data_IF_353253395105
#
_entry.id   IF_353253395105
#
_cell.length_a   1.000
_cell.length_b   1.000
_cell.length_c   1.000
_cell.angle_alpha   90.00
_cell.angle_beta   90.00
_cell.angle_gamma   90.00
#
_symmetry.space_group_name_H-M   'P 1'
#
loop_
_entity.id
_entity.type
_entity.pdbx_description
1 polymer ?
#
# COMPACT_ATOMS: atom_id res chain seq x y z
N UNK A 1 22.97 -164.87 3.09
CA UNK A 1 22.41 -164.03 2.62
C UNK A 1 21.65 -162.85 3.39
N UNK A 2 22.52 -161.86 3.64
CA UNK A 2 21.55 -160.39 4.51
C UNK A 2 21.23 -159.61 3.66
N UNK A 3 20.22 -159.21 4.17
CA UNK A 3 19.22 -158.22 3.34
C UNK A 3 19.99 -157.11 3.41
N UNK A 4 20.20 -156.15 2.05
CA UNK A 4 20.71 -154.84 2.43
C UNK A 4 19.44 -153.96 3.06
N UNK A 5 19.63 -153.31 3.96
CA UNK A 5 19.33 -152.47 4.01
C UNK A 5 19.27 -150.83 3.73
N UNK A 6 18.05 -150.66 3.04
CA UNK A 6 17.95 -149.18 2.05
C UNK A 6 18.18 -147.77 2.52
N UNK A 7 17.73 -147.65 3.64
CA UNK A 7 17.34 -146.84 4.61
C UNK A 7 16.48 -147.32 6.31
N UNK A 8 17.42 -146.41 7.17
CA UNK A 8 16.98 -146.68 8.60
C UNK A 8 17.08 -145.60 9.44
N UNK A 9 16.06 -144.77 10.07
CA UNK A 9 16.18 -143.88 10.53
C UNK A 9 15.45 -143.78 12.22
N UNK A 10 16.09 -142.61 13.09
CA UNK A 10 15.69 -142.87 14.82
C UNK A 10 15.85 -141.33 15.21
N UNK A 11 14.61 -140.71 15.80
CA UNK A 11 14.73 -139.18 15.91
C UNK A 11 14.19 -139.38 17.75
N UNK A 12 14.83 -139.06 18.61
CA UNK A 12 14.76 -138.60 20.34
C UNK A 12 15.31 -137.13 20.63
N UNK A 13 14.27 -136.87 21.67
CA UNK A 13 14.99 -135.77 22.47
C UNK A 13 15.95 -136.11 23.22
N UNK A 14 17.01 -135.51 23.42
CA UNK A 14 17.90 -134.94 24.35
C UNK A 14 18.22 -134.12 25.09
N UNK A 15 18.87 -134.10 26.02
CA UNK A 15 18.58 -133.00 27.02
C UNK A 15 19.79 -131.81 26.59
N UNK A 16 19.38 -130.47 26.67
CA UNK A 16 19.75 -128.94 26.12
C UNK A 16 21.11 -129.08 27.32
N UNK A 17 21.39 -129.70 28.16
CA UNK A 17 22.92 -130.05 28.77
C UNK A 17 23.93 -131.27 27.98
N UNK A 18 23.39 -131.58 27.52
CA UNK A 18 24.54 -133.23 26.47
C UNK A 18 24.24 -132.25 25.05
N UNK A 19 23.26 -131.72 24.94
CA UNK A 19 23.29 -131.34 23.23
C UNK A 19 24.15 -130.35 22.95
N UNK A 20 25.31 -130.46 23.37
CA UNK A 20 26.42 -129.02 23.08
C UNK A 20 27.04 -129.66 21.91
N UNK A 21 27.98 -128.31 20.72
CA UNK A 21 28.37 -128.20 19.74
C UNK A 21 30.01 -129.32 20.04
N UNK A 22 30.37 -129.01 21.54
CA UNK A 22 31.30 -129.98 21.45
C UNK A 22 31.08 -131.31 21.65
N UNK A 23 30.04 -131.40 21.69
CA UNK A 23 29.87 -133.47 22.25
C UNK A 23 29.76 -133.90 20.73
N UNK A 24 29.30 -132.95 19.51
CA UNK A 24 29.09 -133.21 18.18
C UNK A 24 30.49 -133.97 17.12
N UNK A 25 31.65 -132.57 17.96
CA UNK A 25 33.00 -132.66 17.49
C UNK A 25 33.74 -134.48 18.15
N UNK A 26 33.50 -134.14 19.47
CA UNK A 26 33.56 -135.61 20.10
C UNK A 26 32.80 -137.00 19.79
N UNK A 27 31.53 -136.75 19.26
CA UNK A 27 31.42 -138.02 18.69
C UNK A 27 32.01 -138.19 17.31
N UNK A 28 32.14 -137.30 16.56
CA UNK A 28 33.19 -136.91 14.99
C UNK A 28 34.58 -138.04 15.11
N UNK A 29 35.29 -137.82 16.28
CA UNK A 29 36.26 -138.39 17.10
C UNK A 29 36.04 -139.85 17.26
N UNK A 30 35.28 -139.96 18.33
CA UNK A 30 34.80 -141.59 18.24
C UNK A 30 34.52 -142.05 17.20
N UNK A 31 33.76 -141.50 15.93
CA UNK A 31 33.65 -142.64 14.46
C UNK A 31 35.05 -142.50 14.05
N UNK A 32 35.94 -141.92 14.11
CA UNK A 32 36.94 -142.32 13.43
C UNK A 32 37.90 -143.45 14.07
N UNK A 33 37.49 -143.93 15.47
CA UNK A 33 38.39 -144.85 16.30
C UNK A 33 38.31 -146.13 16.08
N UNK A 34 36.98 -145.94 15.62
CA UNK A 34 36.09 -147.08 15.44
C UNK A 34 36.75 -148.16 14.26
N UNK A 35 37.52 -149.45 14.70
CA UNK A 35 37.85 -150.08 13.16
C UNK A 35 36.94 -151.00 12.80
N UNK A 36 36.03 -151.24 13.40
CA UNK A 36 34.89 -152.29 12.74
C UNK A 36 34.06 -151.62 11.39
N UNK A 37 34.06 -150.32 11.43
CA UNK A 37 33.47 -150.15 9.65
C UNK A 37 34.36 -149.81 8.67
N UNK A 38 35.68 -149.72 8.73
CA UNK A 38 36.93 -149.50 8.02
C UNK A 38 36.93 -147.94 7.77
N UNK A 39 37.88 -147.23 7.46
CA UNK A 39 38.37 -145.86 7.11
C UNK A 39 37.30 -145.15 6.41
N UNK A 40 36.85 -143.94 7.52
CA UNK A 40 35.77 -143.04 7.17
C UNK A 40 36.64 -142.37 5.39
N UNK A 41 35.52 -142.31 4.92
CA UNK A 41 35.65 -141.10 3.58
C UNK A 41 34.78 -139.79 3.77
N UNK A 42 34.88 -138.90 3.26
CA UNK A 42 34.23 -137.63 2.81
C UNK A 42 33.03 -137.49 4.46
N UNK A 43 34.28 -137.32 5.50
CA UNK A 43 33.41 -136.99 6.97
C UNK A 43 33.38 -135.43 7.08
N UNK A 44 31.90 -134.93 6.81
CA UNK A 44 32.20 -133.34 7.00
C UNK A 44 31.30 -133.14 8.26
N UNK A 45 30.90 -131.98 9.23
CA UNK A 45 30.18 -131.61 10.03
C UNK A 45 29.96 -130.19 9.88
N UNK A 46 28.65 -129.59 9.84
CA UNK A 46 27.99 -128.59 9.90
C UNK A 46 27.43 -128.26 10.95
N UNK A 47 27.79 -126.83 11.55
CA UNK A 47 27.21 -125.87 12.50
C UNK A 47 26.58 -124.52 12.00
N UNK A 48 24.92 -125.07 12.31
CA UNK A 48 24.28 -123.42 11.93
C UNK A 48 23.60 -122.46 12.57
N UNK A 49 23.41 -121.26 12.16
CA UNK A 49 22.57 -120.60 13.24
C UNK A 49 23.29 -120.13 14.50
N UNK A 50 23.02 -118.92 15.25
CA UNK A 50 23.16 -118.09 16.14
C UNK A 50 22.68 -116.88 15.93
N UNK A 51 23.30 -115.80 17.18
CA UNK A 51 22.92 -114.32 16.93
C UNK A 51 24.01 -113.94 15.98
N UNK A 52 24.79 -114.51 15.82
CA UNK A 52 25.80 -114.18 14.23
C UNK A 52 25.22 -115.25 13.33
N UNK A 53 25.02 -114.95 12.17
CA UNK A 53 24.90 -115.76 10.75
C UNK A 53 25.73 -116.18 10.10
N UNK A 54 26.88 -117.63 11.29
CA UNK A 54 27.93 -118.16 11.01
C UNK A 54 27.19 -119.26 10.92
N UNK A 55 28.17 -119.99 9.46
CA UNK A 55 28.09 -121.11 9.59
C UNK A 55 29.35 -122.05 9.45
N UNK A 56 30.10 -122.70 10.13
CA UNK A 56 31.14 -123.71 10.15
C UNK A 56 30.58 -125.03 9.37
N UNK A 57 31.28 -125.24 8.84
CA UNK A 57 31.27 -126.46 7.60
C UNK A 57 32.79 -127.01 7.26
N UNK A 58 32.90 -127.95 7.17
CA UNK A 58 33.93 -128.68 6.88
C UNK A 58 34.82 -130.09 7.34
N UNK A 59 35.45 -130.82 7.41
CA UNK A 59 36.45 -131.79 8.15
C UNK A 59 36.24 -131.50 9.77
N UNK A 60 35.84 -132.86 10.56
CA UNK A 60 35.90 -131.95 12.08
C UNK A 60 37.15 -131.40 12.54
N UNK A 61 38.19 -131.91 12.02
CA UNK A 61 39.10 -131.37 12.83
C UNK A 61 39.74 -129.50 12.30
N UNK A 62 39.21 -129.56 10.95
CA UNK A 62 38.93 -127.91 10.57
C UNK A 62 38.25 -127.06 11.29
N UNK A 63 36.93 -127.89 11.09
CA UNK A 63 35.43 -127.23 12.07
C UNK A 63 35.71 -126.92 13.85
N UNK A 64 36.71 -128.58 14.22
CA UNK A 64 37.12 -127.83 15.68
C UNK A 64 37.97 -126.89 16.58
N UNK A 65 39.03 -126.31 14.92
CA UNK A 65 39.89 -125.26 14.99
C UNK A 65 39.25 -123.80 14.82
N UNK A 66 37.92 -123.82 14.35
CA UNK A 66 37.34 -122.67 13.83
C UNK A 66 36.60 -122.50 15.07
N UNK A 67 35.96 -123.68 15.37
CA UNK A 67 34.64 -123.67 16.72
C UNK A 67 35.57 -123.09 18.02
N UNK A 68 36.71 -123.16 18.18
CA UNK A 68 37.79 -123.00 19.21
C UNK A 68 38.02 -121.44 19.36
N UNK A 69 38.07 -120.71 18.29
CA UNK A 69 38.34 -119.13 17.85
C UNK A 69 36.61 -118.46 18.13
N UNK A 70 35.92 -118.81 18.00
CA UNK A 70 34.73 -118.06 18.34
C UNK A 70 34.56 -117.73 19.84
N UNK A 71 34.17 -116.42 19.87
CA UNK A 71 33.43 -116.27 21.32
C UNK A 71 32.12 -116.66 21.64
N UNK A 72 31.38 -116.32 20.81
CA UNK A 72 29.99 -116.98 20.87
C UNK A 72 29.66 -118.50 20.00
N UNK A 73 29.83 -119.52 21.20
CA UNK A 73 29.57 -121.31 20.81
C UNK A 73 27.93 -121.27 20.72
N UNK A 74 26.95 -120.53 20.28
CA UNK A 74 25.44 -120.62 20.60
C UNK A 74 25.30 -121.22 19.07
N UNK A 75 25.25 -122.46 18.75
CA UNK A 75 24.38 -122.50 17.31
C UNK A 75 23.25 -123.20 17.23
N UNK A 76 22.26 -123.13 16.24
CA UNK A 76 20.94 -123.40 16.48
C UNK A 76 21.01 -125.34 15.92
N UNK A 77 21.75 -125.47 15.05
CA UNK A 77 21.24 -126.91 14.53
C UNK A 77 23.26 -127.31 14.10
N UNK A 78 23.50 -128.65 14.54
CA UNK A 78 24.21 -129.02 14.15
C UNK A 78 23.99 -130.07 12.64
N UNK A 79 24.64 -130.53 12.05
CA UNK A 79 24.79 -131.76 11.07
C UNK A 79 26.05 -132.64 10.88
N UNK A 80 26.17 -133.92 11.46
CA UNK A 80 27.26 -134.64 11.21
C UNK A 80 26.78 -136.05 10.23
N UNK A 81 28.14 -135.64 8.95
CA UNK A 81 27.82 -137.13 7.88
C UNK A 81 29.23 -138.09 7.82
N UNK A 82 29.78 -138.95 7.63
CA UNK A 82 29.98 -139.90 7.40
C UNK A 82 29.89 -140.80 6.65
N UNK A 83 31.23 -141.30 5.79
CA UNK A 83 30.56 -142.74 4.50
C UNK A 83 31.72 -143.69 5.24
N UNK A 84 31.54 -144.79 5.36
CA UNK A 84 32.27 -145.79 5.03
C UNK A 84 32.81 -146.53 4.06
N UNK A 85 33.37 -146.30 3.01
CA UNK A 85 33.04 -147.21 2.04
C UNK A 85 33.65 -148.76 1.83
N UNK A 86 34.34 -149.22 3.14
CA UNK A 86 34.63 -150.62 3.03
C UNK A 86 33.59 -151.38 3.42
N UNK A 87 32.22 -150.94 4.18
CA UNK A 87 30.71 -151.53 4.08
C UNK A 87 30.24 -150.94 3.58
N UNK A 88 30.22 -151.35 2.02
CA UNK A 88 29.11 -151.25 1.20
C UNK A 88 28.44 -149.57 1.11
N UNK A 89 29.69 -148.52 0.91
CA UNK A 89 29.22 -147.40 1.11
C UNK A 89 27.94 -147.26 2.33
N UNK A 90 28.19 -147.11 3.30
CA UNK A 90 27.30 -146.99 4.78
C UNK A 90 27.34 -145.36 4.93
N UNK A 91 26.59 -145.09 4.83
CA UNK A 91 26.39 -143.45 5.09
C UNK A 91 25.46 -143.53 6.39
N UNK A 92 26.44 -142.64 7.14
CA UNK A 92 25.68 -142.44 8.73
C UNK A 92 25.00 -140.54 8.71
N UNK A 93 24.36 -139.91 9.13
CA UNK A 93 24.07 -138.76 9.15
C UNK A 93 22.67 -137.87 10.43
N UNK A 94 23.65 -137.46 11.25
CA UNK A 94 23.19 -137.23 12.93
C UNK A 94 22.74 -135.91 12.50
N UNK A 95 21.69 -135.41 12.97
CA UNK A 95 21.12 -133.94 12.27
C UNK A 95 20.70 -133.83 13.77
N UNK A 96 21.06 -132.62 14.40
CA UNK A 96 20.32 -132.30 15.93
C UNK A 96 19.89 -130.56 15.55
N UNK A 97 18.41 -129.91 15.81
CA UNK A 97 18.32 -128.78 16.65
C UNK A 97 18.86 -128.42 17.87
N UNK A 98 19.65 -128.05 18.61
CA UNK A 98 20.29 -127.86 19.87
C UNK A 98 19.64 -126.84 20.87
N UNK A 99 18.70 -126.34 20.24
CA UNK A 99 17.44 -125.26 21.44
C UNK A 99 16.33 -126.00 21.29
N UNK A 100 16.15 -127.34 20.40
CA UNK A 100 14.63 -127.87 20.68
C UNK A 100 15.25 -129.21 21.65
N UNK A 101 16.49 -129.65 21.31
CA UNK A 101 17.26 -131.06 21.97
C UNK A 101 17.13 -132.73 20.82
N UNK A 102 16.06 -131.86 19.86
CA UNK A 102 16.00 -133.16 18.61
C UNK A 102 16.98 -133.80 18.19
N UNK A 103 17.44 -135.17 18.23
CA UNK A 103 18.38 -135.56 17.51
C UNK A 103 17.42 -136.57 16.60
N UNK A 104 18.60 -136.47 15.47
CA UNK A 104 17.99 -137.65 14.65
C UNK A 104 19.00 -137.80 13.76
N UNK A 105 18.76 -139.11 13.53
CA UNK A 105 19.74 -140.29 13.04
C UNK A 105 19.96 -141.69 12.03
N UNK A 106 20.08 -141.24 10.59
CA UNK A 106 19.77 -141.75 9.66
C UNK A 106 20.75 -142.66 9.00
N UNK A 107 20.42 -143.71 8.65
CA UNK A 107 21.83 -144.38 7.99
C UNK A 107 21.40 -145.05 6.63
N UNK A 108 21.90 -145.13 5.57
CA UNK A 108 22.07 -145.70 4.93
C UNK A 108 23.00 -146.70 3.97
N UNK A 109 22.45 -147.71 3.00
CA UNK A 109 23.70 -148.67 2.13
C UNK A 109 24.31 -149.61 3.25
N UNK A 110 23.74 -150.18 4.65
CA UNK A 110 24.57 -151.02 5.31
C UNK A 110 23.87 -152.20 5.54
N UNK A 111 24.34 -153.41 6.74
CA UNK A 111 23.64 -154.70 6.71
C UNK A 111 23.07 -154.19 8.40
N UNK A 112 21.97 -154.52 8.64
CA UNK A 112 21.13 -154.46 9.48
C UNK A 112 21.74 -154.27 11.22
N UNK A 113 22.85 -155.37 11.00
CA UNK A 113 23.88 -155.51 12.36
C UNK A 113 24.64 -154.49 12.65
N UNK A 114 25.55 -153.59 11.18
CA UNK A 114 25.84 -152.22 11.45
C UNK A 114 25.00 -150.99 11.65
N UNK A 115 23.92 -151.02 11.07
CA UNK A 115 23.21 -149.94 11.31
C UNK A 115 22.66 -149.90 12.83
N UNK A 116 22.45 -150.92 13.59
CA UNK A 116 22.18 -151.12 15.02
C UNK A 116 22.81 -150.32 15.94
N UNK A 117 24.47 -151.46 15.52
CA UNK A 117 25.72 -150.58 16.57
C UNK A 117 25.93 -149.27 16.65
N UNK A 118 25.90 -148.96 14.95
CA UNK A 118 25.94 -146.82 14.97
C UNK A 118 24.47 -146.34 15.80
N UNK A 119 22.73 -147.18 15.65
CA UNK A 119 22.02 -146.43 16.89
C UNK A 119 22.17 -146.60 17.94
N UNK A 120 22.97 -147.52 18.10
CA UNK A 120 23.52 -147.43 19.72
C UNK A 120 24.67 -146.33 20.10
N UNK A 121 25.38 -146.46 19.37
CA UNK A 121 26.59 -145.32 19.38
C UNK A 121 26.41 -143.98 19.60
N UNK A 122 25.24 -143.46 18.35
CA UNK A 122 24.56 -142.16 18.47
C UNK A 122 23.80 -141.93 20.13
N UNK A 123 22.89 -143.03 20.07
CA UNK A 123 22.20 -142.88 21.60
C UNK A 123 22.82 -143.21 22.87
N UNK A 124 24.26 -143.62 22.51
CA UNK A 124 25.30 -143.60 24.13
C UNK A 124 25.98 -142.40 24.06
N UNK A 125 26.36 -141.05 22.59
CA UNK A 125 26.53 -140.08 22.38
C UNK A 125 25.43 -139.21 23.09
N UNK A 126 24.58 -139.57 22.69
CA UNK A 126 23.27 -138.60 22.89
C UNK A 126 22.18 -139.42 23.62
N UNK A 127 21.66 -139.56 24.78
CA UNK A 127 20.73 -140.01 25.79
C UNK A 127 19.78 -139.56 25.81
N UNK A 128 18.71 -140.47 25.47
CA UNK A 128 17.21 -139.48 25.60
C UNK A 128 16.95 -138.61 26.67
N UNK A 129 16.52 -137.83 26.91
CA UNK A 129 15.92 -136.60 28.00
C UNK A 129 14.36 -137.12 28.52
N UNK A 130 14.54 -137.50 29.58
CA UNK A 130 12.51 -137.52 30.21
C UNK A 130 12.11 -135.70 29.98
N UNK A 131 10.88 -135.62 29.81
CA UNK A 131 10.72 -134.16 29.76
C UNK A 131 10.72 -133.41 30.96
N UNK A 132 10.26 -131.81 30.82
CA UNK A 132 10.31 -130.78 31.79
C UNK A 132 9.71 -131.77 33.03
N UNK A 133 10.17 -131.54 34.08
CA UNK A 133 9.16 -131.65 35.62
C UNK A 133 7.83 -130.90 35.63
N UNK A 134 7.10 -131.52 36.53
CA UNK A 134 5.60 -130.38 37.16
C UNK A 134 5.89 -129.51 37.19
N UNK A 135 7.18 -128.98 38.30
CA UNK A 135 7.53 -127.96 39.04
C UNK A 135 8.26 -127.00 38.44
N UNK A 136 8.77 -127.38 36.85
CA UNK A 136 9.57 -126.40 35.94
C UNK A 136 8.16 -125.40 35.16
N UNK A 137 7.06 -126.40 34.93
CA UNK A 137 5.70 -126.23 33.90
C UNK A 137 5.33 -125.41 34.64
N UNK A 138 5.14 -125.20 36.15
CA UNK A 138 4.35 -124.44 37.19
C UNK A 138 5.37 -123.08 37.55
N UNK A 139 6.66 -123.12 37.36
CA UNK A 139 7.48 -121.99 37.78
C UNK A 139 7.62 -121.01 36.43
N UNK A 140 7.54 -121.58 35.01
CA UNK A 140 7.15 -121.12 33.63
C UNK A 140 6.06 -120.35 33.60
N UNK A 141 5.11 -120.66 34.05
CA UNK A 141 3.81 -120.28 34.15
C UNK A 141 3.37 -119.18 34.86
N UNK A 142 3.48 -119.37 36.32
CA UNK A 142 3.69 -117.94 37.28
C UNK A 142 5.07 -117.00 36.12
N UNK A 143 6.28 -117.01 35.54
CA UNK A 143 6.73 -116.36 34.62
C UNK A 143 6.26 -115.63 34.08
N UNK A 144 5.68 -116.50 33.10
CA UNK A 144 4.67 -116.35 31.51
C UNK A 144 3.45 -115.17 32.21
N UNK A 145 2.98 -115.55 33.14
CA UNK A 145 1.33 -114.90 33.70
C UNK A 145 2.08 -113.22 34.08
N UNK A 146 3.22 -113.47 35.17
CA UNK A 146 4.08 -111.43 35.39
C UNK A 146 4.97 -110.90 33.98
N UNK A 147 5.10 -111.92 33.39
CA UNK A 147 5.34 -111.22 31.95
C UNK A 147 4.21 -110.39 31.43
N UNK A 148 2.87 -111.18 31.35
CA UNK A 148 1.85 -110.94 30.60
C UNK A 148 1.48 -109.68 31.34
N UNK A 149 1.53 -109.38 32.66
CA UNK A 149 1.10 -108.33 33.89
C UNK A 149 2.21 -107.40 33.22
N UNK A 150 3.02 -107.23 33.40
CA UNK A 150 3.78 -106.16 32.83
C UNK A 150 3.65 -105.74 31.35
N UNK A 151 3.96 -106.39 30.21
CA UNK A 151 3.23 -106.36 28.85
C UNK A 151 1.84 -105.43 29.41
N UNK A 152 0.77 -105.75 30.12
CA UNK A 152 -0.49 -105.06 29.78
C UNK A 152 -0.23 -103.47 30.53
N UNK A 153 0.66 -103.51 31.63
CA UNK A 153 1.24 -102.78 32.18
C UNK A 153 2.14 -101.37 30.97
N UNK A 154 3.01 -101.57 30.30
CA UNK A 154 3.72 -101.10 29.62
C UNK A 154 2.83 -100.86 28.53
N UNK A 155 1.82 -101.22 27.93
CA UNK A 155 1.06 -100.87 27.00
C UNK A 155 0.21 -99.64 27.45
N UNK A 156 -0.70 -99.84 29.19
CA UNK A 156 -1.34 -98.92 29.24
C UNK A 156 -0.35 -97.57 29.58
N UNK A 157 0.64 -97.68 29.87
CA UNK A 157 1.48 -96.92 29.82
C UNK A 157 1.97 -95.88 28.56
N UNK A 158 2.13 -96.80 27.75
CA UNK A 158 2.28 -96.17 25.94
C UNK A 158 0.84 -95.96 25.62
N UNK A 159 0.02 -95.97 26.08
CA UNK A 159 -1.39 -95.33 25.43
C UNK A 159 -1.56 -94.04 26.24
N UNK A 160 -1.17 -94.04 27.74
CA UNK A 160 -1.29 -92.34 28.45
C UNK A 160 -0.23 -91.64 27.58
N UNK A 161 1.02 -92.38 27.46
CA UNK A 161 1.82 -91.35 27.16
C UNK A 161 1.49 -90.95 25.21
N UNK A 162 0.95 -91.37 24.47
CA UNK A 162 0.61 -91.34 23.12
C UNK A 162 -0.91 -90.63 23.10
N UNK A 163 -1.81 -90.17 24.42
CA UNK A 163 -2.48 -89.31 24.55
C UNK A 163 -2.00 -88.15 25.44
N UNK A 164 -0.94 -88.03 26.30
CA UNK A 164 -0.05 -86.71 26.06
C UNK A 164 0.94 -86.36 25.18
N UNK A 165 1.51 -86.80 24.05
CA UNK A 165 1.71 -86.35 23.11
C UNK A 165 1.03 -85.87 22.13
N UNK A 166 -0.22 -86.65 21.72
CA UNK A 166 -1.48 -85.92 21.23
C UNK A 166 -1.41 -84.10 21.64
N UNK A 167 -2.21 -84.42 23.19
CA UNK A 167 -2.36 -83.02 23.10
C UNK A 167 -1.18 -81.84 23.61
N UNK A 168 0.26 -82.57 23.62
CA UNK A 168 1.41 -81.29 23.59
C UNK A 168 1.43 -81.08 22.37
N UNK A 169 1.44 -81.82 21.00
CA UNK A 169 0.83 -81.30 19.71
C UNK A 169 -0.05 -80.34 19.45
N UNK A 170 -1.10 -80.46 20.19
CA UNK A 170 -2.61 -79.52 19.74
C UNK A 170 -2.06 -78.48 20.90
N UNK A 171 -0.87 -78.22 22.01
CA UNK A 171 -0.25 -77.18 22.72
C UNK A 171 0.51 -76.33 22.05
N UNK A 172 1.44 -77.19 20.85
CA UNK A 172 2.09 -76.76 20.15
C UNK A 172 1.43 -75.70 19.08
N UNK A 173 0.81 -76.50 18.18
CA UNK A 173 0.04 -75.83 17.33
C UNK A 173 -0.95 -74.42 17.98
N UNK A 174 -1.84 -74.52 18.74
CA UNK A 174 -2.08 -73.41 19.62
C UNK A 174 -1.10 -72.42 19.95
N UNK A 175 -0.18 -72.39 20.47
CA UNK A 175 1.43 -71.61 20.38
C UNK A 175 1.65 -70.92 19.38
N UNK A 176 2.01 -71.67 18.35
CA UNK A 176 2.07 -71.40 16.76
C UNK A 176 0.81 -70.43 16.41
N UNK A 177 0.13 -70.64 16.31
CA UNK A 177 -1.11 -69.56 16.40
C UNK A 177 -1.25 -68.77 16.82
N UNK A 178 -1.11 -68.76 18.51
CA UNK A 178 -1.04 -67.06 19.05
C UNK A 178 -0.33 -66.63 18.86
N UNK A 179 1.41 -67.01 18.53
CA UNK A 179 1.99 -66.24 17.79
C UNK A 179 1.82 -65.61 16.73
N UNK A 180 1.95 -66.39 16.03
CA UNK A 180 0.93 -65.63 14.58
C UNK A 180 0.18 -64.50 14.31
N UNK A 181 -0.99 -64.78 15.78
CA UNK A 181 -1.59 -63.25 16.00
C UNK A 181 -0.83 -62.38 16.91
N UNK A 182 -0.06 -62.57 17.23
CA UNK A 182 0.76 -62.16 18.69
C UNK A 182 1.92 -60.94 17.77
N UNK A 183 2.22 -61.43 16.53
CA UNK A 183 3.07 -61.01 15.11
C UNK A 183 1.88 -60.05 14.32
N UNK A 184 1.05 -60.47 13.85
CA UNK A 184 0.06 -59.45 13.26
C UNK A 184 -0.41 -58.17 13.92
N UNK A 185 -0.86 -58.97 15.16
CA UNK A 185 -0.56 -57.54 15.87
C UNK A 185 0.08 -56.80 16.52
N UNK A 186 1.19 -56.59 16.35
CA UNK A 186 2.78 -56.15 16.67
C UNK A 186 3.19 -54.88 15.19
N UNK A 187 2.73 -56.04 13.78
CA UNK A 187 2.58 -55.26 13.30
C UNK A 187 1.76 -53.98 12.57
N UNK A 188 0.68 -54.12 13.37
CA UNK A 188 -0.69 -53.22 13.19
C UNK A 188 -0.17 -52.11 14.25
N UNK A 189 -0.08 -52.52 15.43
CA UNK A 189 0.33 -51.58 16.57
C UNK A 189 1.56 -50.57 15.71
N UNK A 190 2.65 -50.90 15.48
CA UNK A 190 3.59 -50.33 14.69
C UNK A 190 3.51 -49.78 13.70
N UNK A 191 2.30 -49.77 12.50
CA UNK A 191 1.72 -48.95 11.90
C UNK A 191 0.96 -47.91 12.49
N UNK A 192 -0.11 -47.74 13.35
CA UNK A 192 -0.76 -47.39 13.78
C UNK A 192 0.09 -46.07 14.96
N UNK A 193 1.27 -46.39 15.52
CA UNK A 193 2.54 -45.50 16.06
C UNK A 193 3.17 -44.83 15.13
N UNK A 194 3.08 -44.96 13.58
CA UNK A 194 3.91 -44.56 13.00
C UNK A 194 2.80 -42.97 11.87
N UNK A 195 1.35 -43.43 12.14
CA UNK A 195 0.62 -42.66 11.79
C UNK A 195 -0.07 -41.65 12.68
N UNK A 196 0.22 -42.53 14.11
CA UNK A 196 0.25 -41.42 15.34
C UNK A 196 1.54 -40.26 14.98
N UNK A 197 1.96 -40.35 15.03
CA UNK A 197 3.60 -39.57 14.95
C UNK A 197 3.30 -38.91 13.84
N UNK A 198 2.82 -38.73 12.60
CA UNK A 198 2.63 -38.11 11.06
C UNK A 198 1.52 -37.49 11.58
N UNK A 199 0.56 -37.47 12.55
CA UNK A 199 -1.03 -36.61 12.87
C UNK A 199 -0.28 -35.84 14.10
N UNK A 200 0.80 -36.58 14.85
CA UNK A 200 1.44 -35.30 15.78
C UNK A 200 2.06 -34.20 15.26
N UNK A 201 2.83 -34.35 14.29
CA UNK A 201 3.80 -33.83 13.59
C UNK A 201 3.12 -32.86 12.45
N UNK A 202 1.68 -33.09 12.21
CA UNK A 202 0.77 -32.18 11.40
C UNK A 202 -0.21 -31.57 12.17
N UNK A 203 -0.13 -31.56 13.37
CA UNK A 203 -1.15 -31.16 14.13
C UNK A 203 -0.19 -30.08 15.37
N UNK A 204 1.32 -30.31 14.96
CA UNK A 204 2.18 -29.11 15.25
C UNK A 204 2.29 -28.13 14.36
N UNK A 205 2.22 -28.56 13.15
CA UNK A 205 2.50 -27.41 12.06
C UNK A 205 0.89 -26.16 11.81
N UNK A 206 -0.30 -26.99 12.25
CA UNK A 206 -1.13 -26.45 12.19
C UNK A 206 -1.33 -25.37 13.64
N UNK A 207 -0.51 -26.16 14.65
CA UNK A 207 -0.56 -24.91 15.82
C UNK A 207 0.17 -23.86 15.55
N UNK A 208 1.26 -23.70 14.84
CA UNK A 208 2.26 -23.10 14.51
C UNK A 208 1.46 -21.93 13.23
N UNK A 209 0.68 -22.30 12.51
CA UNK A 209 0.02 -21.07 11.41
C UNK A 209 -1.05 -20.87 12.42
N UNK A 210 -1.87 -21.29 13.67
CA UNK A 210 -3.03 -20.69 13.80
C UNK A 210 -2.06 -19.51 14.90
N UNK A 211 -0.95 -19.45 15.27
CA UNK A 211 -0.32 -18.46 16.26
C UNK A 211 -0.25 -17.38 14.97
N UNK A 212 0.67 -17.57 14.19
CA UNK A 212 0.21 -17.07 12.79
C UNK A 212 -0.91 -16.16 12.37
N UNK A 213 -1.89 -17.05 12.44
CA UNK A 213 -3.11 -16.35 11.92
C UNK A 213 -3.22 -14.90 13.16
N UNK A 214 -3.43 -15.78 14.12
CA UNK A 214 -3.35 -14.62 15.49
C UNK A 214 -2.45 -13.49 15.46
N UNK A 215 -1.52 -13.68 15.84
CA UNK A 215 -0.35 -12.40 15.73
C UNK A 215 -1.02 -11.79 13.95
N UNK A 216 -1.23 -11.97 13.01
CA UNK A 216 -1.73 -11.09 11.88
C UNK A 216 -2.91 -10.69 12.30
N UNK A 217 -4.05 -11.39 12.93
CA UNK A 217 -5.27 -10.85 12.93
C UNK A 217 -5.45 -9.70 13.90
N UNK A 218 -4.05 -10.02 15.28
CA UNK A 218 -3.78 -8.93 15.66
C UNK A 218 -3.49 -7.35 15.54
N UNK A 219 -2.66 -7.29 14.58
CA UNK A 219 -1.74 -6.73 13.83
C UNK A 219 -3.19 -5.90 12.94
N UNK A 220 -3.80 -6.90 12.27
CA UNK A 220 -4.64 -6.07 11.53
C UNK A 220 -5.87 -5.08 12.32
N UNK A 221 -6.20 -5.73 13.52
CA UNK A 221 -6.69 -5.02 14.82
C UNK A 221 -6.80 -4.27 14.87
N UNK A 222 -5.32 -3.49 15.58
CA UNK A 222 -4.71 -2.47 15.92
C UNK A 222 -4.50 -1.48 14.49
N UNK A 223 -3.97 -1.59 13.43
CA UNK A 223 -4.69 -1.20 12.24
C UNK A 223 -5.66 -0.55 12.63
N UNK A 224 -6.83 -1.02 12.45
CA UNK A 224 -8.12 -1.03 12.44
C UNK A 224 -8.27 0.14 13.24
N UNK A 225 -7.62 -0.37 14.51
CA UNK A 225 -7.75 0.71 15.81
C UNK A 225 -7.36 2.33 15.36
N UNK A 226 -6.47 2.17 14.55
CA UNK A 226 -5.63 3.32 14.20
C UNK A 226 -6.50 4.12 13.64
N UNK A 227 -6.90 3.59 12.40
CA UNK A 227 -8.02 3.83 11.05
C UNK A 227 -9.27 4.81 11.82
N UNK A 228 -9.45 3.98 12.95
CA UNK A 228 -10.97 5.04 13.23
C UNK A 228 -10.53 6.10 14.42
N UNK A 229 -9.45 5.88 14.94
CA UNK A 229 -8.75 7.08 15.40
C UNK A 229 -8.65 8.60 14.64
N UNK A 230 -8.19 8.03 13.31
CA UNK A 230 -7.53 9.32 12.75
C UNK A 230 -8.92 9.12 11.79
N UNK A 231 -10.09 8.46 11.75
CA UNK A 231 -11.44 8.95 11.18
C UNK A 231 -11.98 10.06 12.06
N UNK A 232 -11.97 9.74 13.48
CA UNK A 232 -12.62 10.37 14.31
C UNK A 232 -11.53 11.86 14.42
N UNK A 233 -10.31 12.38 14.53
CA UNK A 233 -10.04 13.49 14.63
C UNK A 233 -9.91 14.05 13.35
N UNK A 234 -10.28 13.42 11.82
CA UNK A 234 -10.69 13.83 11.06
C UNK A 234 -12.14 14.41 11.18
N UNK A 235 -12.83 14.15 11.28
CA UNK A 235 -14.50 14.29 11.82
C UNK A 235 -14.48 15.52 12.51
N UNK A 236 -13.66 15.25 13.96
CA UNK A 236 -13.36 17.04 14.62
C UNK A 236 -12.75 17.55 13.60
N UNK A 237 -12.04 17.89 12.84
CA UNK A 237 -11.12 19.04 12.13
C UNK A 237 -12.10 19.10 11.02
N UNK A 238 -13.52 18.58 10.56
CA UNK A 238 -14.18 19.07 9.45
C UNK A 238 -15.68 20.17 10.54
N UNK A 239 -16.00 19.05 11.60
CA UNK A 239 -16.42 20.15 12.16
C UNK A 239 -16.36 21.95 12.51
N UNK A 240 -15.16 21.73 13.01
CA UNK A 240 -14.37 22.73 13.16
C UNK A 240 -13.88 23.74 12.19
N UNK A 241 -14.25 23.58 10.88
CA UNK A 241 -14.20 23.92 9.70
C UNK A 241 -15.80 24.60 9.00
N UNK A 242 -16.67 23.91 9.31
CA UNK A 242 -17.55 24.12 9.31
C UNK A 242 -18.10 25.28 10.48
N UNK A 243 -18.13 25.33 11.67
CA UNK A 243 -18.07 26.29 12.56
C UNK A 243 -17.46 27.49 12.30
N UNK A 244 -16.21 27.78 11.27
CA UNK A 244 -15.43 28.89 10.91
C UNK A 244 -16.21 29.24 9.72
N UNK A 245 -16.26 28.17 8.54
CA UNK A 245 -17.16 28.50 8.04
C UNK A 245 -18.47 29.77 8.08
N UNK A 246 -19.35 29.71 9.32
CA UNK A 246 -20.43 30.33 9.37
C UNK A 246 -20.41 30.92 10.15
N UNK A 247 -19.24 31.19 11.17
CA UNK A 247 -18.97 32.29 11.82
C UNK A 247 -18.06 33.30 10.94
N UNK A 248 -17.44 33.16 9.51
CA UNK A 248 -17.30 33.96 8.43
C UNK A 248 -18.37 34.28 7.95
N UNK A 249 -19.34 33.70 7.17
CA UNK A 249 -20.48 33.51 7.05
C UNK A 249 -21.24 34.92 8.04
N UNK A 250 -21.31 34.77 8.90
CA UNK A 250 -22.01 35.95 10.09
C UNK A 250 -21.34 37.17 9.88
N UNK A 251 -19.69 37.35 9.84
CA UNK A 251 -18.83 38.20 9.59
C UNK A 251 -19.27 38.86 8.48
N UNK A 252 -19.17 38.23 7.13
CA UNK A 252 -19.53 38.70 6.04
C UNK A 252 -21.06 39.59 5.80
N UNK A 253 -22.02 39.17 6.13
CA UNK A 253 -23.34 39.38 6.18
C UNK A 253 -23.20 40.21 7.51
N UNK A 254 -22.62 40.98 8.48
CA UNK A 254 -22.18 42.26 9.44
C UNK A 254 -21.45 42.99 8.68
N UNK A 255 -20.68 42.93 7.68
CA UNK A 255 -19.80 44.28 6.99
C UNK A 255 -20.53 43.83 5.53
N UNK A 256 -21.43 43.39 4.84
CA UNK A 256 -21.94 43.60 4.11
C UNK A 256 -23.30 44.40 4.61
N UNK A 257 -24.07 44.74 5.75
CA UNK A 257 -25.16 45.39 6.73
C UNK A 257 -24.53 46.68 6.72
N UNK A 258 -23.31 46.75 7.55
CA UNK A 258 -22.89 48.19 7.81
C UNK A 258 -22.15 48.48 6.12
N UNK A 259 -21.48 47.87 5.22
CA UNK A 259 -20.97 48.52 3.66
C UNK A 259 -23.10 49.67 3.03
N UNK A 260 -23.83 48.79 3.22
CA UNK A 260 -25.46 49.18 2.62
C UNK A 260 -25.69 50.42 3.34
N UNK A 261 -25.75 49.96 4.87
CA UNK A 261 -25.83 51.83 5.75
C UNK A 261 -24.95 53.05 5.45
N UNK A 262 -23.53 52.50 5.45
CA UNK A 262 -23.29 53.75 5.26
C UNK A 262 -22.82 54.17 3.47
N UNK A 263 -23.28 53.48 2.98
CA UNK A 263 -23.81 53.43 1.65
C UNK A 263 -24.81 54.85 1.20
N UNK A 264 -25.92 54.31 1.93
CA UNK A 264 -27.14 54.88 1.87
C UNK A 264 -26.59 56.04 2.97
N UNK A 265 -26.19 56.01 3.89
CA UNK A 265 -25.78 57.09 4.80
C UNK A 265 -24.92 58.29 3.77
N UNK A 266 -23.93 58.00 3.50
CA UNK A 266 -23.19 58.56 2.06
C UNK A 266 -24.24 58.90 0.95
N UNK A 267 -24.51 58.30 0.42
CA UNK A 267 -25.47 58.91 -0.60
C UNK A 267 -26.85 60.18 -0.25
N UNK A 268 -27.22 59.67 1.15
CA UNK A 268 -27.94 60.67 1.55
C UNK A 268 -27.43 62.28 2.22
N UNK A 269 -26.13 62.05 2.59
CA UNK A 269 -25.65 63.36 2.72
C UNK A 269 -24.63 63.76 1.72
N UNK A 270 -24.51 63.09 0.39
CA UNK A 270 -23.78 63.65 -0.57
C UNK A 270 -25.33 64.60 -1.62
N UNK A 271 -26.55 64.22 -1.40
CA UNK A 271 -27.23 64.62 -2.10
C UNK A 271 -27.55 65.84 -1.55
N UNK A 272 -27.77 65.83 0.03
CA UNK A 272 -27.86 67.05 0.53
C UNK A 272 -26.41 67.64 0.51
N UNK A 273 -25.54 67.66 -0.06
CA UNK A 273 -24.04 68.80 -0.17
C UNK A 273 -24.94 69.40 -1.78
N UNK A 274 -25.15 68.45 -2.72
CA UNK A 274 -25.51 68.47 -4.13
C UNK A 274 -26.74 69.43 -4.20
N UNK A 275 -27.58 69.42 -3.22
CA UNK A 275 -28.59 70.51 -3.23
C UNK A 275 -28.59 72.21 -2.60
N UNK A 276 -27.58 71.99 -1.60
CA UNK A 276 -27.12 73.62 -1.13
C UNK A 276 -26.29 73.62 -2.27
N UNK A 277 -25.41 72.86 -2.64
CA UNK A 277 -24.82 73.97 -3.95
C UNK A 277 -25.54 74.57 -4.81
N UNK A 278 -26.39 73.70 -5.59
CA UNK A 278 -27.64 74.28 -6.43
C UNK A 278 -28.22 75.36 -5.70
N UNK A 279 -28.43 75.40 -4.51
CA UNK A 279 -28.74 76.64 -3.75
C UNK A 279 -28.23 77.78 -3.88
N UNK A 280 -27.04 77.32 -3.58
CA UNK A 280 -25.89 78.43 -2.83
C UNK A 280 -25.43 79.20 -4.73
N UNK A 281 -25.35 78.30 -5.41
CA UNK A 281 -25.34 78.88 -7.03
C UNK A 281 -26.03 79.71 -7.48
N UNK A 282 -27.51 79.48 -7.19
CA UNK A 282 -28.79 79.97 -7.66
C UNK A 282 -28.83 81.68 -7.05
N UNK A 283 -27.95 81.74 -5.75
CA UNK A 283 -28.42 83.05 -4.64
C UNK A 283 -26.97 83.37 -5.32
N UNK A 284 -25.91 83.12 -5.36
CA UNK A 284 -24.76 83.89 -5.89
C UNK A 284 -24.93 84.46 -6.80
N UNK A 285 -25.84 84.25 -8.50
CA UNK A 285 -25.68 84.46 -9.29
C UNK A 285 -26.51 85.19 -9.23
N UNK A 286 -27.58 85.83 -8.47
CA UNK A 286 -28.63 86.50 -8.15
C UNK A 286 -27.98 87.95 -7.49
N UNK A 287 -27.19 87.88 -6.43
CA UNK A 287 -26.68 89.03 -5.71
C UNK A 287 -25.31 89.42 -6.62
N UNK A 288 -24.68 88.41 -7.98
CA UNK A 288 -23.88 89.17 -8.40
C UNK A 288 -24.64 90.21 -9.74
N UNK A 289 -25.36 89.76 -10.13
CA UNK A 289 -26.03 90.61 -10.57
C UNK A 289 -26.63 91.78 -10.10
N UNK A 290 -26.89 91.63 -9.23
CA UNK A 290 -27.83 92.71 -8.47
C UNK A 290 -26.67 93.87 -8.21
N UNK A 291 -25.06 93.55 -7.58
CA UNK A 291 -24.40 94.55 -7.16
C UNK A 291 -23.08 95.04 -8.66
N UNK A 292 -23.38 94.13 -9.89
CA UNK A 292 -22.30 94.42 -10.70
C UNK A 292 -23.66 95.89 -11.46
N UNK A 293 -24.92 95.91 -11.48
CA UNK A 293 -25.50 96.58 -12.36
C UNK A 293 -25.64 98.02 -11.08
N UNK A 294 -25.49 97.79 -10.29
CA UNK A 294 -25.98 99.29 -8.74
C UNK A 294 -24.32 99.96 -9.00
N UNK A 295 -23.78 98.85 -8.61
CA UNK A 295 -21.90 99.43 -8.36
C UNK A 295 -21.50 100.17 -9.55
N UNK A 296 -21.79 100.02 -10.72
CA UNK A 296 -21.13 100.46 -12.12
C UNK A 296 -21.72 101.90 -12.23
N UNK A 297 -22.89 101.66 -12.06
CA UNK A 297 -23.73 102.85 -12.28
C UNK A 297 -23.04 104.26 -11.29
N UNK A 298 -23.30 104.09 -10.34
CA UNK A 298 -22.96 104.62 -8.81
C UNK A 298 -21.67 105.14 -9.00
N UNK A 299 -20.12 104.06 -10.00
CA UNK A 299 -18.73 104.48 -9.99
C UNK A 299 -19.18 105.80 -11.13
N UNK A 300 -19.72 105.34 -12.17
CA UNK A 300 -19.52 106.14 -13.37
C UNK A 300 -20.64 107.80 -12.74
N UNK A 301 -21.41 107.82 -11.81
CA UNK A 301 -22.16 108.98 -11.83
C UNK A 301 -21.11 109.81 -10.82
N UNK A 302 -20.60 109.31 -10.20
CA UNK A 302 -19.65 110.07 -8.88
C UNK A 302 -18.34 110.39 -9.73
N UNK A 303 -18.07 110.07 -10.97
CA UNK A 303 -16.70 110.80 -11.76
C UNK A 303 -17.65 111.75 -12.72
N UNK A 304 -18.75 111.92 -12.85
CA UNK A 304 -18.89 112.69 -13.68
C UNK A 304 -19.49 114.16 -13.21
N UNK A 305 -19.69 114.07 -11.64
CA UNK A 305 -20.02 115.18 -10.94
C UNK A 305 -18.29 115.69 -10.29
N UNK A 306 -17.35 114.94 -10.39
CA UNK A 306 -16.10 115.62 -10.10
C UNK A 306 -16.15 116.22 -10.86
N UNK A 307 -15.90 115.41 -12.69
CA UNK A 307 -15.61 116.62 -14.22
C UNK A 307 -16.34 117.87 -14.27
N UNK A 308 -17.81 117.79 -13.78
CA UNK A 308 -18.67 118.69 -13.75
C UNK A 308 -18.14 120.38 -12.71
N UNK A 309 -17.40 119.55 -11.56
CA UNK A 309 -17.13 120.43 -11.11
C UNK A 309 -16.03 121.07 -11.35
N UNK A 310 -15.17 120.12 -12.01
CA UNK A 310 -13.69 120.56 -12.36
C UNK A 310 -13.91 121.69 -13.61
N UNK A 311 -14.79 121.36 -14.57
CA UNK A 311 -15.21 122.72 -15.60
C UNK A 311 -15.81 123.98 -14.90
N UNK A 312 -16.55 123.58 -13.96
CA UNK A 312 -16.83 125.53 -13.48
C UNK A 312 -15.56 125.73 -13.00
N UNK A 313 -14.54 124.85 -12.45
CA UNK A 313 -13.38 125.91 -11.51
C UNK A 313 -12.87 126.50 -13.38
N UNK A 314 -12.31 125.89 -14.13
CA UNK A 314 -11.64 126.37 -15.31
C UNK A 314 -12.55 127.11 -15.99
N UNK A 315 -14.09 127.36 -16.26
CA UNK A 315 -15.01 128.13 -16.73
C UNK A 315 -14.51 129.45 -15.53
N UNK A 316 -14.80 129.70 -14.77
CA UNK A 316 -14.26 130.76 -13.72
C UNK A 316 -12.65 131.41 -13.81
N UNK A 317 -11.69 130.36 -14.07
CA UNK A 317 -10.49 130.85 -14.02
C UNK A 317 -10.37 131.35 -15.64
N UNK A 318 -10.97 130.74 -16.94
CA UNK A 318 -11.20 131.72 -18.49
C UNK A 318 -11.65 133.30 -17.77
N UNK A 319 -13.00 132.82 -17.40
CA UNK A 319 -13.11 134.51 -16.98
C UNK A 319 -12.32 135.04 -16.01
N UNK A 320 -12.45 134.89 -15.14
CA UNK A 320 -11.09 135.78 -14.30
C UNK A 320 -9.88 136.25 -15.26
N UNK A 321 -9.31 135.28 -15.95
CA UNK A 321 -8.50 135.98 -16.66
C UNK A 321 -8.51 136.36 -17.72
N UNK A 322 -9.63 136.93 -18.68
CA UNK A 322 -10.25 137.62 -19.57
C UNK A 322 -10.60 138.82 -19.32
N UNK A 323 -10.89 138.95 -17.41
CA UNK A 323 -10.99 140.02 -16.81
C UNK A 323 -9.60 140.82 -16.48
N UNK A 324 -8.41 139.92 -16.19
CA UNK A 324 -7.28 140.89 -15.79
C UNK A 324 -6.40 141.23 -17.29
N UNK A 325 -6.55 140.34 -18.20
CA UNK A 325 -6.66 140.46 -19.45
C UNK A 325 -6.69 142.48 -19.88
N UNK A 326 -8.08 142.42 -19.54
CA UNK A 326 -8.46 143.44 -19.82
C UNK A 326 -8.56 145.22 -19.11
N UNK A 327 -8.15 144.54 -17.34
CA UNK A 327 -7.24 145.48 -16.59
C UNK A 327 -5.92 146.13 -17.24
N UNK A 328 -5.14 144.81 -18.00
CA UNK A 328 -3.58 145.05 -18.20
C UNK A 328 -4.07 146.07 -19.38
N UNK A 329 -4.80 145.97 -20.28
CA UNK A 329 -4.87 146.82 -21.80
C UNK A 329 -5.37 147.74 -21.41
N UNK A 330 -6.28 148.28 -20.72
CA UNK A 330 -6.49 149.67 -19.83
C UNK A 330 -5.27 150.51 -19.24
N UNK A 331 -4.62 149.74 -18.44
CA UNK A 331 -3.53 150.28 -18.10
C UNK A 331 -2.07 150.44 -18.71
N UNK A 332 -1.74 149.79 -19.95
CA UNK A 332 -1.46 149.96 -20.60
C UNK A 332 -1.81 151.28 -21.40
N UNK A 333 -3.10 151.93 -21.73
CA UNK A 333 -3.44 152.95 -22.57
C UNK A 333 -3.47 153.73 -21.92
N UNK A 334 -3.35 154.11 -20.59
CA UNK A 334 -3.34 154.97 -19.84
C UNK A 334 -2.03 155.68 -19.59
N UNK A 335 -0.64 154.86 -19.54
CA UNK A 335 0.21 154.87 -19.82
C UNK A 335 0.99 155.31 -21.00
N UNK A 336 0.11 155.39 -22.06
CA UNK A 336 0.50 155.34 -23.51
C UNK A 336 0.38 157.04 -23.40
N UNK A 337 -1.40 157.36 -22.77
CA UNK A 337 -1.45 158.62 -22.63
C UNK A 337 -0.55 159.95 -21.96
N UNK A 338 0.15 159.18 -21.17
CA UNK A 338 0.85 160.17 -20.12
C UNK A 338 2.11 160.31 -20.65
N UNK A 339 2.95 159.46 -21.59
CA UNK A 339 4.33 160.49 -22.02
C UNK A 339 4.35 161.35 -23.29
N UNK A 340 4.86 162.60 -22.30
CA UNK A 340 5.23 163.74 -22.77
C UNK A 340 6.98 163.45 -23.39
N UNK A 341 7.42 162.66 -24.14
CA UNK A 341 8.42 162.56 -24.59
C UNK A 341 8.82 162.49 -26.05
N UNK A 342 9.30 163.14 -27.05
CA UNK A 342 9.74 163.21 -28.73
C UNK A 342 10.88 161.95 -29.01
N UNK A 343 10.31 160.64 -27.95
CA UNK A 343 10.77 159.33 -28.48
C UNK A 343 9.14 158.42 -28.96
N UNK A 344 9.11 157.89 -30.27
CA UNK A 344 8.31 157.11 -30.55
C UNK A 344 7.87 156.20 -29.15
N UNK A 345 6.35 155.56 -29.27
CA UNK A 345 6.10 154.73 -28.02
C UNK A 345 6.41 153.71 -27.75
N UNK A 346 6.94 152.94 -28.85
CA UNK A 346 7.32 151.58 -28.91
C UNK A 346 8.83 151.48 -28.60
N UNK A 347 9.32 152.34 -28.70
CA UNK A 347 10.98 152.86 -28.09
C UNK A 347 11.17 152.61 -26.32
N UNK A 348 10.08 153.17 -26.18
CA UNK A 348 9.96 153.51 -24.71
C UNK A 348 10.03 151.83 -23.66
N UNK A 349 10.84 151.57 -23.27
CA UNK A 349 11.61 150.17 -22.21
C UNK A 349 10.13 149.61 -21.30
N UNK A 350 9.62 150.95 -21.31
CA UNK A 350 8.21 151.12 -20.55
C UNK A 350 7.08 150.42 -20.84
N UNK A 351 7.16 150.03 -22.29
CA UNK A 351 6.16 149.90 -22.85
C UNK A 351 5.98 147.99 -23.86
N UNK A 352 7.53 148.38 -23.74
CA UNK A 352 7.70 146.66 -24.36
C UNK A 352 7.58 145.79 -23.14
N UNK A 353 7.96 146.15 -21.86
CA UNK A 353 7.91 145.52 -20.52
C UNK A 353 6.38 145.01 -20.10
N UNK A 354 5.78 145.88 -20.53
CA UNK A 354 4.04 145.70 -20.35
C UNK A 354 3.49 145.05 -21.49
N UNK A 355 3.77 144.52 -22.32
CA UNK A 355 3.36 144.29 -23.57
C UNK A 355 4.28 142.70 -23.23
N UNK A 356 5.13 142.66 -22.72
CA UNK A 356 5.40 141.44 -22.71
C UNK A 356 4.85 140.53 -21.21
N UNK A 357 4.22 141.49 -20.30
CA UNK A 357 3.46 140.52 -19.27
C UNK A 357 2.46 140.74 -19.98
N UNK A 358 1.87 141.29 -20.72
CA UNK A 358 0.53 140.10 -21.33
C UNK A 358 0.54 139.14 -22.28
N UNK A 359 0.95 138.85 -22.78
CA UNK A 359 1.78 137.62 -23.73
C UNK A 359 1.03 136.45 -22.67
N UNK A 360 1.78 136.03 -21.63
CA UNK A 360 1.22 135.26 -20.48
C UNK A 360 0.08 134.80 -20.63
N UNK A 361 -0.82 136.07 -20.20
CA UNK A 361 -1.98 136.17 -19.63
C UNK A 361 -2.95 135.56 -21.01
N UNK A 362 -2.67 135.83 -22.27
CA UNK A 362 -2.96 135.58 -23.26
C UNK A 362 -3.03 134.31 -23.70
N UNK A 363 -1.68 133.62 -23.47
CA UNK A 363 -2.15 132.06 -23.30
C UNK A 363 -2.21 131.51 -22.13
N UNK A 364 -2.54 132.02 -21.36
CA UNK A 364 -3.35 131.33 -20.19
C UNK A 364 -5.34 131.28 -20.40
N UNK A 365 -5.34 132.08 -21.11
CA UNK A 365 -6.32 132.37 -21.26
C UNK A 365 -6.99 131.04 -22.72
N UNK A 366 -6.33 131.14 -23.78
CA UNK A 366 -5.79 129.94 -24.66
C UNK A 366 -5.90 129.07 -24.16
N UNK A 367 -5.51 127.83 -23.20
CA UNK A 367 -4.94 127.33 -22.65
C UNK A 367 -6.06 126.77 -21.91
N UNK A 368 -6.73 127.92 -21.00
CA UNK A 368 -7.69 127.35 -19.92
C UNK A 368 -8.85 127.34 -20.46
N UNK A 369 -9.47 127.78 -21.77
CA UNK A 369 -10.44 127.71 -22.96
C UNK A 369 -10.56 126.15 -23.50
N UNK A 370 -9.26 125.86 -23.77
CA UNK A 370 -8.85 124.20 -24.04
C UNK A 370 -9.48 123.35 -23.38
N UNK A 371 -9.09 123.59 -22.22
CA UNK A 371 -9.14 122.41 -21.23
C UNK A 371 -10.20 122.59 -20.47
N UNK A 372 -11.26 124.03 -20.70
CA UNK A 372 -12.48 123.67 -20.17
C UNK A 372 -13.28 122.98 -21.55
N UNK A 373 -12.94 122.88 -22.72
CA UNK A 373 -13.22 122.46 -24.09
C UNK A 373 -13.15 120.93 -23.35
N UNK A 374 -12.07 120.60 -22.68
CA UNK A 374 -11.75 119.07 -22.83
C UNK A 374 -12.56 118.30 -21.65
N UNK A 375 -12.58 119.25 -20.62
CA UNK A 375 -13.76 118.77 -19.72
C UNK A 375 -15.21 118.30 -19.79
N UNK A 376 -15.42 119.70 -20.53
CA UNK A 376 -17.01 119.58 -21.07
C UNK A 376 -17.18 118.48 -22.07
N UNK A 377 -16.36 117.68 -22.84
CA UNK A 377 -16.67 116.69 -23.73
C UNK A 377 -16.48 115.03 -22.89
N UNK A 378 -15.79 115.48 -21.49
CA UNK A 378 -15.38 114.02 -21.09
C UNK A 378 -17.23 114.44 -19.77
N UNK A 379 -17.54 114.89 -19.54
CA UNK A 379 -18.55 115.29 -18.83
C UNK A 379 -19.66 114.58 -19.53
N UNK A 380 -19.94 114.70 -20.78
CA UNK A 380 -20.46 114.40 -21.96
C UNK A 380 -20.45 112.79 -22.19
N UNK A 381 -19.39 112.65 -22.23
CA UNK A 381 -18.73 110.57 -22.58
C UNK A 381 -19.82 110.11 -21.15
N UNK A 382 -18.77 110.71 -19.86
CA UNK A 382 -19.55 109.72 -18.61
C UNK A 382 -21.00 109.97 -18.29
N UNK A 383 -21.25 111.25 -18.55
CA UNK A 383 -23.14 111.39 -18.52
C UNK A 383 -23.50 110.42 -19.69
N UNK A 384 -23.39 110.05 -20.90
CA UNK A 384 -23.61 109.20 -21.42
C UNK A 384 -23.56 108.16 -21.03
N UNK A 385 -22.17 107.54 -20.58
CA UNK A 385 -22.08 106.37 -19.80
C UNK A 385 -22.42 105.92 -18.70
N UNK A 386 -23.13 107.05 -18.02
CA UNK A 386 -23.55 106.58 -16.70
C UNK A 386 -25.34 106.12 -16.83
N UNK A 387 -25.94 107.44 -17.88
CA UNK A 387 -27.08 106.58 -18.30
C UNK A 387 -27.38 105.60 -19.22
N UNK A 388 -26.17 104.95 -19.74
CA UNK A 388 -26.68 103.92 -20.11
C UNK A 388 -26.04 102.61 -19.33
N UNK A 389 -25.41 103.10 -18.14
CA UNK A 389 -25.25 102.04 -16.95
C UNK A 389 -26.89 101.85 -16.60
N UNK A 390 -27.66 102.96 -16.13
CA UNK A 390 -28.66 103.00 -15.72
C UNK A 390 -30.00 102.16 -16.50
N UNK A 391 -30.05 102.29 -17.69
CA UNK A 391 -30.76 101.73 -18.66
C UNK A 391 -30.11 99.63 -18.86
N UNK A 392 -28.82 99.68 -18.86
CA UNK A 392 -28.68 98.01 -18.58
C UNK A 392 -29.46 97.28 -17.42
N UNK A 393 -29.71 97.51 -16.54
CA UNK A 393 -30.61 97.12 -16.08
C UNK A 393 -32.08 96.10 -16.51
N UNK A 394 -32.58 97.39 -16.91
CA UNK A 394 -33.82 97.27 -17.65
C UNK A 394 -33.64 96.19 -18.84
N UNK A 395 -32.77 96.36 -19.95
CA UNK A 395 -32.50 95.84 -21.18
C UNK A 395 -32.16 94.46 -20.81
N UNK A 396 -31.51 94.08 -19.56
CA UNK A 396 -30.70 92.88 -19.05
C UNK A 396 -32.42 91.64 -18.52
N UNK A 397 -33.34 92.54 -17.85
CA UNK A 397 -34.77 92.25 -17.27
C UNK A 397 -35.28 92.01 -18.78
N UNK A 398 -35.28 92.85 -19.81
CA UNK A 398 -36.23 92.34 -21.00
C UNK A 398 -36.04 91.12 -22.01
N UNK A 399 -34.54 91.34 -22.48
CA UNK A 399 -33.62 89.92 -22.76
C UNK A 399 -33.92 88.92 -21.55
N UNK A 400 -34.21 88.70 -20.72
CA UNK A 400 -34.87 87.79 -19.96
C UNK A 400 -35.59 87.69 -19.95
N UNK A 401 -36.68 88.10 -20.23
CA UNK A 401 -38.17 88.14 -20.42
C UNK A 401 -38.56 87.49 -21.84
N UNK A 402 -37.74 87.93 -22.81
CA UNK A 402 -37.77 87.63 -24.22
C UNK A 402 -37.08 86.17 -24.48
N UNK A 403 -36.55 85.68 -23.33
CA UNK A 403 -35.89 84.04 -23.63
C UNK A 403 -36.70 83.26 -22.68
N UNK A 404 -37.97 84.03 -21.57
CA UNK A 404 -38.56 82.63 -21.53
C UNK A 404 -40.47 82.78 -21.99
N UNK A 405 -40.47 83.99 -22.67
CA UNK A 405 -41.35 83.57 -23.76
C UNK A 405 -41.72 83.11 -25.21
N UNK A 406 -40.45 83.09 -25.48
CA UNK A 406 -39.89 82.31 -26.92
C UNK A 406 -39.15 81.02 -26.87
N UNK A 407 -40.38 80.48 -26.72
CA UNK A 407 -39.91 78.78 -26.78
C UNK A 407 -39.54 78.55 -28.46
N UNK A 408 -40.68 78.87 -29.34
CA UNK A 408 -40.39 79.42 -30.62
C UNK A 408 -40.18 80.05 -31.30
N UNK A 409 -39.62 79.97 -32.71
CA UNK A 409 -39.33 81.70 -33.74
C UNK A 409 -38.37 82.68 -33.17
N UNK A 410 -37.34 82.75 -33.91
CA UNK A 410 -36.48 83.78 -33.95
C UNK A 410 -35.73 84.36 -33.28
N UNK A 411 -34.56 83.96 -32.90
CA UNK A 411 -33.33 84.56 -32.33
C UNK A 411 -32.75 86.20 -33.28
N UNK A 412 -33.15 86.47 -34.11
CA UNK A 412 -33.21 88.16 -34.77
C UNK A 412 -33.50 88.85 -33.54
N UNK A 413 -34.54 88.54 -32.75
CA UNK A 413 -34.94 89.32 -31.74
C UNK A 413 -33.53 90.00 -30.84
N UNK A 414 -33.42 88.74 -30.34
CA UNK A 414 -32.21 88.39 -29.45
C UNK A 414 -31.12 89.07 -29.85
N UNK A 415 -30.91 89.10 -31.28
CA UNK A 415 -29.52 89.54 -32.03
C UNK A 415 -29.78 91.15 -32.64
N UNK A 416 -30.93 91.55 -32.55
CA UNK A 416 -31.44 92.93 -32.59
C UNK A 416 -31.23 93.71 -31.25
N UNK A 417 -31.73 92.89 -30.37
CA UNK A 417 -31.28 93.85 -29.04
C UNK A 417 -29.71 94.02 -28.74
N UNK A 418 -29.51 92.99 -28.71
CA UNK A 418 -27.78 92.26 -28.59
C UNK A 418 -26.89 93.53 -29.43
N UNK A 419 -27.47 94.02 -31.01
CA UNK A 419 -26.73 94.79 -31.75
C UNK A 419 -27.05 95.83 -31.70
N UNK A 420 -28.49 96.22 -30.58
CA UNK A 420 -28.69 97.65 -30.50
C UNK A 420 -28.54 98.16 -29.31
N UNK A 421 -27.86 97.37 -28.23
CA UNK A 421 -27.09 97.81 -27.37
C UNK A 421 -25.83 97.86 -27.62
N UNK A 422 -24.87 96.64 -28.16
CA UNK A 422 -23.63 97.58 -29.00
C UNK A 422 -23.48 98.81 -29.62
N UNK A 423 -24.56 98.68 -30.66
CA UNK A 423 -24.46 100.22 -31.65
C UNK A 423 -25.07 101.21 -30.45
N UNK A 424 -25.70 101.16 -29.65
CA UNK A 424 -25.65 102.55 -28.12
C UNK A 424 -24.54 102.27 -27.06
N UNK A 425 -23.44 101.08 -27.41
CA UNK A 425 -22.37 101.07 -26.91
C UNK A 425 -21.04 101.69 -27.21
N UNK A 426 -20.89 101.23 -28.90
CA UNK A 426 -20.02 102.18 -29.30
C UNK A 426 -20.02 104.04 -29.63
N UNK A 427 -19.25 104.22 -29.23
CA UNK A 427 -18.98 105.77 -28.98
C UNK A 427 -19.76 106.55 -29.71
N UNK A 428 -20.52 107.40 -29.74
CA UNK A 428 -20.99 108.24 -31.22
C UNK A 428 -20.02 109.31 -31.64
N UNK A 429 -18.77 109.62 -30.91
CA UNK A 429 -17.93 110.81 -31.40
C UNK A 429 -16.19 110.34 -31.46
N UNK A 430 -16.26 110.83 -32.69
CA UNK A 430 -14.36 110.21 -32.98
C UNK A 430 -13.18 110.52 -31.82
N UNK A 431 -12.82 109.80 -31.40
CA UNK A 431 -11.58 109.55 -31.30
C UNK A 431 -10.62 110.57 -31.00
N UNK A 432 -10.46 111.72 -30.52
CA UNK A 432 -9.71 112.94 -29.93
C UNK A 432 -9.29 113.11 -29.34
N UNK A 433 -8.80 112.05 -28.51
CA UNK A 433 -8.48 112.75 -27.17
C UNK A 433 -7.40 110.99 -27.02
N UNK A 434 -5.54 111.58 -26.28
CA UNK A 434 -4.43 111.05 -25.97
C UNK A 434 -3.70 110.81 -26.96
N UNK A 435 -2.69 111.83 -27.65
CA UNK A 435 -1.62 112.33 -27.33
C UNK A 435 0.12 111.27 -28.20
N UNK A 436 0.89 111.14 -28.64
CA UNK A 436 1.53 112.20 -28.62
C UNK A 436 2.90 112.04 -29.19
N UNK A 437 3.11 112.57 -30.61
CA UNK A 437 4.60 113.04 -31.12
C UNK A 437 5.01 114.46 -32.04
N UNK A 438 5.35 115.34 -31.31
CA UNK A 438 6.18 116.21 -32.05
C UNK A 438 5.38 117.38 -32.78
N UNK A 439 5.19 117.97 -32.86
CA UNK A 439 5.62 119.23 -33.50
C UNK A 439 5.34 119.63 -34.98
N UNK A 440 4.41 121.05 -35.14
CA UNK A 440 4.74 121.59 -35.95
C UNK A 440 3.15 122.86 -35.80
N UNK A 441 3.30 123.84 -35.93
CA UNK A 441 2.54 124.88 -36.24
C UNK A 441 2.15 125.66 -35.12
N UNK A 442 1.88 125.95 -33.95
CA UNK A 442 1.37 126.72 -32.69
C UNK A 442 2.42 128.27 -33.57
N UNK A 443 3.05 128.44 -34.44
CA UNK A 443 3.83 129.73 -34.75
C UNK A 443 2.69 130.32 -36.08
N UNK A 444 1.48 129.34 -36.70
CA UNK A 444 0.77 130.34 -37.43
C UNK A 444 -0.13 130.79 -37.09
N UNK A 445 -0.81 130.36 -35.44
CA UNK A 445 -1.65 131.23 -34.71
C UNK A 445 -0.95 132.39 -34.07
N UNK A 446 0.12 132.17 -33.44
CA UNK A 446 0.61 133.30 -32.68
C UNK A 446 1.15 134.66 -34.01
N UNK A 447 1.20 134.05 -35.24
CA UNK A 447 1.88 134.80 -36.26
C UNK A 447 0.48 135.46 -37.05
N UNK A 448 -0.46 134.79 -36.94
CA UNK A 448 -1.64 135.45 -37.40
C UNK A 448 -2.70 136.75 -36.48
N UNK A 449 -2.38 136.44 -35.51
CA UNK A 449 -2.67 136.84 -34.12
C UNK A 449 -1.78 138.48 -33.96
N UNK A 450 -0.32 138.34 -34.44
CA UNK A 450 0.42 139.14 -34.35
C UNK A 450 0.25 139.67 -35.67
N UNK A 451 0.12 139.52 -36.94
CA UNK A 451 -0.01 140.12 -38.18
C UNK A 451 -1.66 140.62 -38.14
N UNK A 452 -2.28 140.12 -37.16
CA UNK A 452 -3.45 141.06 -37.28
C UNK A 452 -3.23 142.19 -36.36
N UNK A 453 -2.60 142.09 -34.99
CA UNK A 453 -2.44 143.36 -34.33
C UNK A 453 -1.46 144.60 -35.17
N UNK A 454 -0.55 144.06 -36.09
CA UNK A 454 0.00 144.54 -36.42
C UNK A 454 -0.92 145.54 -37.68
N UNK A 455 -1.41 144.82 -38.13
CA UNK A 455 -2.30 145.40 -39.05
C UNK A 455 -3.68 146.45 -39.00
N UNK A 456 -4.13 146.47 -37.28
CA UNK A 456 -4.79 146.99 -36.75
C UNK A 456 -3.81 148.48 -36.13
N UNK A 457 -2.68 147.83 -35.72
CA UNK A 457 -1.82 149.50 -35.16
C UNK A 457 -1.34 150.13 -36.69
N UNK A 458 -0.90 149.45 -37.92
CA UNK A 458 -0.52 150.45 -39.33
C UNK A 458 -2.27 150.62 -39.51
N UNK A 459 -3.53 150.14 -40.02
CA UNK A 459 -4.48 151.07 -39.70
C UNK A 459 -4.45 152.54 -38.66
N UNK A 460 -4.07 152.09 -37.83
CA UNK A 460 -3.97 153.19 -36.66
C UNK A 460 -3.76 154.30 -36.95
N UNK A 461 -2.59 154.51 -38.29
CA UNK A 461 -1.20 154.96 -38.18
C UNK A 461 -1.65 156.08 -39.87
N UNK A 462 -3.32 155.95 -40.44
CA UNK A 462 -3.90 156.65 -41.68
C UNK A 462 -5.02 157.42 -41.08
N UNK A 463 -5.05 157.73 -40.10
CA UNK A 463 -5.92 158.75 -39.74
C UNK A 463 -5.56 159.61 -38.52
#
# INVERSE_FOLDING_TARGET
MQQPVNQRQLSWLSSENILKAERFLDFADQMQEISDFGPIHNQSITFSGGVLPIQLTGDPNQVRNEFEQITDKRFTTVNFRAVFPSSNNLTVTVTSNLSFGHVNVTIQNGTDELAEKLFLLALEAFPRSTGPSDQEIEQQSLRLSALIKEAEKAVSASKKAQKSSDSAEQHEQNANNFLKIIQSAKTESEKLLNELKMLSEESSQKATEITNFKNQSQTNRDASQKLRDDIGAIEAKIREFFNEIEATKNTINESRNLADTTVKYCKEETKKIITKNQELQAETKEHLLKAVGASLFSAFEKRKKRIEFSKWVWALLTTAAIVAQAVVIIWIAEHVQTLQSDIPFYKAPSFLLRVTVSIPIIFFIGYSIHQYAREREYEELYGFKSSLSFSLSPYLDLVRKLKEESADSNGEHRQFVIETIRQIFENPLPSRVETSKKGASDSNILKDLLDRVIKIIEKGRQN
#
